data_IF_369526791543
#
_entry.id   IF_369526791543
#
_cell.length_a   1.000
_cell.length_b   1.000
_cell.length_c   1.000
_cell.angle_alpha   90.00
_cell.angle_beta   90.00
_cell.angle_gamma   90.00
#
_symmetry.space_group_name_H-M   'P 1'
#
loop_
_entity.id
_entity.type
_entity.pdbx_description
1 polymer ?
#
# COMPACT_ATOMS: atom_id res chain seq x y z
N UNK A 1 0.95 -4.18 9.13
CA UNK A 1 1.18 -5.31 8.53
C UNK A 1 -0.44 -6.01 8.04
N UNK A 2 0.02 -6.66 6.46
CA UNK A 2 -1.36 -7.59 6.18
C UNK A 2 -1.01 -9.33 6.34
N UNK A 3 0.06 -9.42 6.30
CA UNK A 3 0.19 -10.58 6.57
C UNK A 3 1.37 -11.06 7.16
N UNK A 4 1.36 -11.32 8.49
CA UNK A 4 2.48 -12.20 9.70
C UNK A 4 3.00 -13.56 9.01
N UNK A 5 4.52 -13.20 8.41
CA UNK A 5 4.95 -14.51 8.35
C UNK A 5 6.29 -14.83 8.98
N UNK A 6 6.57 -16.06 9.62
CA UNK A 6 7.76 -16.17 10.00
C UNK A 6 8.62 -16.81 9.30
N UNK A 7 9.99 -16.09 8.66
CA UNK A 7 11.09 -17.72 8.19
C UNK A 7 12.04 -18.11 9.16
N UNK A 8 12.04 -18.98 9.61
CA UNK A 8 13.03 -19.86 10.18
C UNK A 8 14.59 -19.05 9.53
N UNK A 9 15.88 -18.91 9.98
CA UNK A 9 16.75 -18.53 9.85
C UNK A 9 17.95 -19.14 10.75
N UNK A 10 18.57 -19.89 9.90
CA UNK A 10 19.60 -20.94 10.14
C UNK A 10 21.07 -19.90 10.19
N UNK A 11 20.49 -18.54 11.25
CA UNK A 11 22.19 -17.60 10.91
C UNK A 11 23.43 -18.15 12.05
N UNK A 12 24.23 -18.47 11.69
CA UNK A 12 25.34 -18.53 12.13
C UNK A 12 25.65 -17.59 12.97
N UNK A 13 25.99 -17.38 14.54
CA UNK A 13 26.31 -16.50 14.93
C UNK A 13 27.30 -15.88 15.05
N UNK A 14 28.39 -16.69 13.60
CA UNK A 14 29.67 -15.53 13.68
C UNK A 14 29.26 -14.63 12.24
N UNK A 15 27.87 -14.66 11.90
CA UNK A 15 27.68 -13.99 10.58
C UNK A 15 27.45 -12.06 11.25
N UNK A 16 27.67 -12.14 11.89
CA UNK A 16 26.60 -10.80 12.92
C UNK A 16 28.38 -9.87 12.91
N UNK A 17 28.12 -8.50 12.59
CA UNK A 17 29.41 -7.84 12.73
C UNK A 17 29.51 -7.34 14.91
N UNK A 18 30.73 -7.34 14.68
CA UNK A 18 31.20 -7.57 15.97
C UNK A 18 30.91 -6.34 17.15
N UNK A 19 30.43 -5.30 16.30
CA UNK A 19 29.33 -4.40 16.72
C UNK A 19 28.50 -4.44 17.42
N UNK A 20 27.47 -5.19 16.50
CA UNK A 20 26.04 -6.05 16.91
C UNK A 20 26.01 -6.88 18.04
N UNK A 21 27.19 -7.95 18.11
CA UNK A 21 27.22 -8.78 19.28
C UNK A 21 28.04 -8.14 20.24
N UNK A 22 28.15 -6.85 20.37
CA UNK A 22 28.31 -5.85 21.39
C UNK A 22 27.60 -5.56 22.12
N UNK A 23 26.28 -4.78 21.61
CA UNK A 23 25.78 -4.49 21.48
C UNK A 23 24.63 -4.90 22.18
N UNK A 24 24.15 -6.63 21.60
CA UNK A 24 23.31 -7.68 22.01
C UNK A 24 23.70 -7.98 23.65
N UNK A 25 24.72 -8.26 23.79
CA UNK A 25 25.29 -8.60 25.03
C UNK A 25 25.27 -7.65 26.12
N UNK A 26 25.38 -6.23 25.65
CA UNK A 26 24.95 -5.25 26.97
C UNK A 26 23.77 -5.16 27.35
N UNK A 27 22.80 -5.23 26.12
CA UNK A 27 21.43 -5.35 26.13
C UNK A 27 20.83 -6.90 26.60
N UNK A 28 21.30 -7.56 26.61
CA UNK A 28 21.09 -8.86 26.97
C UNK A 28 19.57 -9.22 25.90
N UNK A 29 19.65 -9.07 24.87
CA UNK A 29 19.17 -9.17 23.96
C UNK A 29 19.41 -10.83 23.00
N UNK A 30 18.12 -11.55 23.07
CA UNK A 30 18.48 -13.07 22.99
C UNK A 30 18.53 -13.28 21.14
N UNK A 31 19.49 -13.66 20.48
CA UNK A 31 19.10 -14.08 19.17
C UNK A 31 17.99 -15.16 18.79
N UNK A 32 16.69 -13.92 17.77
CA UNK A 32 15.54 -14.19 17.08
C UNK A 32 16.16 -15.38 16.24
N UNK A 33 15.79 -16.56 16.54
CA UNK A 33 16.43 -17.64 15.03
C UNK A 33 15.20 -17.33 14.35
N UNK A 34 14.43 -16.67 14.01
CA UNK A 34 13.23 -16.27 12.90
C UNK A 34 13.47 -15.13 12.09
N UNK A 35 12.93 -15.08 11.16
CA UNK A 35 13.33 -13.47 10.42
C UNK A 35 11.94 -13.09 10.10
N UNK A 36 11.10 -11.81 9.92
CA UNK A 36 9.98 -11.56 10.18
C UNK A 36 10.17 -11.03 8.26
N UNK A 37 9.24 -12.32 7.63
CA UNK A 37 9.05 -12.16 6.02
C UNK A 37 7.51 -11.73 5.64
N UNK A 38 7.15 -10.94 6.79
CA UNK A 38 5.58 -10.12 6.62
C UNK A 38 5.42 -9.80 5.18
N UNK A 39 4.07 -9.77 4.77
CA UNK A 39 3.61 -8.89 4.00
C UNK A 39 2.99 -7.85 4.30
N UNK A 40 3.87 -6.45 3.82
CA UNK A 40 3.84 -5.21 4.39
C UNK A 40 3.01 -4.42 3.17
N UNK A 41 2.28 -3.14 3.25
CA UNK A 41 1.55 -2.31 2.35
C UNK A 41 2.65 -1.70 2.12
N UNK A 42 2.59 -2.05 0.12
CA UNK A 42 3.18 -1.02 -0.13
C UNK A 42 3.31 0.82 0.23
N UNK A 43 4.51 1.13 0.03
CA UNK A 43 4.56 2.81 0.46
C UNK A 43 3.38 3.23 -0.88
N UNK A 44 2.57 4.44 0.20
CA UNK A 44 1.44 5.07 -0.84
C UNK A 44 0.42 4.56 -0.53
N UNK A 45 0.18 3.08 -0.65
CA UNK A 45 -0.63 2.22 -0.48
C UNK A 45 -1.79 2.37 0.94
N UNK A 46 -2.83 3.22 0.81
CA UNK A 46 -4.08 3.19 1.91
C UNK A 46 -5.81 2.49 1.36
N UNK A 47 -6.63 2.46 1.89
CA UNK A 47 -7.09 1.58 2.16
C UNK A 47 -8.14 0.99 2.89
N UNK A 48 -9.34 0.21 2.88
CA UNK A 48 -10.28 -0.47 3.83
C UNK A 48 -9.58 -2.33 2.98
N UNK A 49 -9.69 -3.31 3.75
CA UNK A 49 -9.34 -4.37 2.99
C UNK A 49 -10.74 -4.94 3.05
N UNK A 50 -11.03 -5.67 1.96
CA UNK A 50 -12.66 -6.16 1.67
C UNK A 50 -12.27 -7.30 1.50
N UNK A 51 -11.57 -8.49 1.09
CA UNK A 51 -11.70 -9.64 1.01
C UNK A 51 -10.04 -10.25 1.82
N UNK A 52 -10.34 -11.33 2.37
CA UNK A 52 -9.29 -12.24 2.22
C UNK A 52 -8.83 -13.65 1.48
N UNK A 53 -8.52 -13.97 0.77
CA UNK A 53 -8.38 -15.29 0.37
C UNK A 53 -7.25 -16.17 0.26
N UNK A 54 -7.45 -17.42 1.48
CA UNK A 54 -6.63 -18.11 1.15
C UNK A 54 -6.38 -19.28 0.40
N UNK A 55 -5.88 -19.60 -0.64
CA UNK A 55 -5.75 -20.53 -1.67
C UNK A 55 -4.17 -21.63 -0.58
N UNK A 56 -5.05 -22.77 -0.75
CA UNK A 56 -4.21 -23.79 -0.35
C UNK A 56 -4.16 -24.82 -2.03
N UNK A 57 -2.87 -25.24 -2.02
CA UNK A 57 -3.08 -26.10 -3.52
C UNK A 57 -3.10 -27.50 -3.21
N UNK A 58 -4.17 -28.29 -2.95
CA UNK A 58 -4.45 -29.74 -2.70
C UNK A 58 -3.56 -30.52 -3.84
N UNK A 59 -2.84 -30.66 -3.89
CA UNK A 59 -2.26 -31.52 -5.02
C UNK A 59 -0.78 -32.18 -4.66
N UNK A 60 0.02 -33.53 -5.27
CA UNK A 60 0.73 -34.22 -4.11
C UNK A 60 2.16 -34.00 -4.67
N UNK A 61 1.98 -32.36 -5.20
CA UNK A 61 3.86 -32.17 -4.62
C UNK A 61 4.44 -31.70 -3.50
N UNK A 62 5.65 -32.22 -3.21
CA UNK A 62 6.58 -31.90 -2.10
C UNK A 62 6.22 -30.00 -1.29
N UNK A 63 6.09 -29.70 -2.35
CA UNK A 63 6.06 -28.01 -2.21
C UNK A 63 4.75 -27.38 -2.16
N UNK A 64 3.78 -27.45 -1.19
CA UNK A 64 2.29 -26.78 -1.38
C UNK A 64 2.69 -25.39 -0.86
N UNK A 65 2.63 -24.68 -1.73
CA UNK A 65 2.96 -22.75 -1.09
C UNK A 65 1.14 -22.64 -1.18
N UNK A 66 1.22 -22.09 0.47
CA UNK A 66 0.29 -21.24 0.84
C UNK A 66 -0.13 -19.71 0.14
N UNK A 67 -0.86 -19.42 -0.42
CA UNK A 67 -0.78 -18.16 -1.16
C UNK A 67 -2.24 -17.08 -0.35
N UNK A 68 -1.64 -16.24 0.03
CA UNK A 68 -2.73 -15.19 1.20
C UNK A 68 -2.91 -14.10 0.08
N UNK A 69 -3.85 -13.50 -0.05
CA UNK A 69 -4.80 -12.85 -0.90
C UNK A 69 -5.37 -11.64 -0.54
N UNK A 70 -4.82 -10.33 0.14
CA UNK A 70 -5.51 -9.72 0.42
C UNK A 70 -5.88 -8.40 -0.69
N UNK A 71 -7.20 -8.16 -0.62
CA UNK A 71 -7.92 -7.14 -1.54
C UNK A 71 -8.32 -6.32 -0.72
N UNK A 72 -7.36 -4.81 -1.25
CA UNK A 72 -7.45 -3.70 -0.47
C UNK A 72 -8.17 -2.47 -1.40
N UNK A 73 -9.46 -2.16 -1.17
CA UNK A 73 -9.99 -1.24 -1.73
C UNK A 73 -9.67 0.34 -1.32
N UNK A 74 -8.96 1.29 -2.29
CA UNK A 74 -8.86 2.74 -1.93
C UNK A 74 -9.99 3.48 -3.01
N UNK A 75 -11.02 4.17 -2.16
CA UNK A 75 -11.66 5.21 -2.64
C UNK A 75 -10.73 6.66 -2.91
N UNK A 76 -10.85 7.27 -3.92
CA UNK A 76 -9.72 8.29 -4.44
C UNK A 76 -10.68 9.28 -4.77
N UNK A 77 -10.72 10.70 -4.89
CA UNK A 77 -11.28 11.84 -4.94
C UNK A 77 -10.23 12.60 -5.87
N UNK A 78 -10.89 13.13 -7.36
CA UNK A 78 -10.54 13.70 -7.79
C UNK A 78 -9.57 14.86 -7.06
N UNK A 79 -8.20 14.98 -7.83
CA UNK A 79 -7.26 15.98 -6.93
C UNK A 79 -6.63 17.31 -7.84
N UNK A 80 -6.15 18.19 -7.52
CA UNK A 80 -5.25 18.88 -8.48
C UNK A 80 -4.26 18.00 -8.92
N UNK A 81 -3.75 18.27 -10.13
CA UNK A 81 -3.16 17.18 -11.21
C UNK A 81 -3.67 16.05 -11.40
N UNK A 82 -4.85 15.74 -11.46
CA UNK A 82 -5.20 14.78 -12.40
C UNK A 82 -5.65 15.46 -13.28
N UNK A 83 -5.77 14.07 -14.36
CA UNK A 83 -5.52 14.39 -16.07
C UNK A 83 -6.96 14.34 -16.05
N UNK A 84 -8.00 14.76 -16.98
CA UNK A 84 -9.15 14.99 -17.60
C UNK A 84 -8.97 14.96 -18.85
N UNK A 85 -9.79 15.02 -19.38
CA UNK A 85 -10.11 14.66 -21.10
C UNK A 85 -12.02 14.66 -21.72
N UNK A 86 -11.89 15.76 -22.65
CA UNK A 86 -13.20 15.18 -23.04
C UNK A 86 -13.10 13.91 -24.55
N UNK A 87 -14.71 14.31 -25.19
CA UNK A 87 -14.49 13.09 -26.06
C UNK A 87 -14.09 13.90 -27.68
N UNK A 88 -13.98 14.94 -27.70
CA UNK A 88 -13.04 15.66 -29.03
C UNK A 88 -11.90 15.81 -28.91
N UNK A 89 -10.77 15.16 -27.77
CA UNK A 89 -9.14 15.26 -27.95
C UNK A 89 -8.76 16.49 -27.52
N UNK A 90 -10.02 17.36 -26.46
CA UNK A 90 -9.26 17.74 -25.45
C UNK A 90 -8.58 17.54 -24.07
N UNK A 91 -8.00 17.87 -23.68
CA UNK A 91 -7.08 17.18 -22.42
C UNK A 91 -6.54 18.52 -21.68
N UNK A 92 -6.90 18.74 -20.59
CA UNK A 92 -6.42 19.03 -19.40
C UNK A 92 -6.07 18.42 -18.04
N UNK A 93 -4.99 19.11 -17.34
CA UNK A 93 -4.89 18.61 -15.66
C UNK A 93 -5.79 19.89 -14.83
N UNK A 94 -6.41 19.21 -13.77
CA UNK A 94 -7.19 19.67 -12.50
C UNK A 94 -6.14 20.74 -12.39
N UNK A 95 -6.01 22.13 -12.27
CA UNK A 95 -5.33 23.19 -11.81
C UNK A 95 -5.15 23.70 -10.41
N UNK A 96 -6.60 24.33 -10.33
CA UNK A 96 -7.16 24.55 -9.12
C UNK A 96 -8.67 23.80 -9.22
N UNK A 97 -8.82 23.35 -7.28
CA UNK A 97 -10.36 23.08 -7.30
C UNK A 97 -10.93 24.39 -6.27
N UNK A 98 -11.79 24.82 -7.08
CA UNK A 98 -12.30 26.38 -6.20
C UNK A 98 -13.93 25.38 -5.65
N UNK A 99 -14.11 26.28 -4.20
CA UNK A 99 -15.00 26.34 -3.59
C UNK A 99 -16.45 26.62 -4.52
N UNK A 100 -17.77 25.77 -4.66
CA UNK A 100 -18.92 26.30 -4.80
C UNK A 100 -19.24 27.88 -5.36
N UNK A 101 -19.11 28.47 -4.05
CA UNK A 101 -19.18 29.63 -3.99
C UNK A 101 -18.66 30.82 -5.19
N UNK A 102 -17.57 30.35 -5.40
CA UNK A 102 -16.45 31.24 -6.51
C UNK A 102 -16.61 30.94 -7.67
N UNK A 103 -17.24 29.60 -8.05
CA UNK A 103 -17.78 29.84 -9.30
C UNK A 103 -18.65 30.54 -9.99
N UNK A 104 -17.87 30.14 -11.40
CA UNK A 104 -19.22 31.48 -11.69
C UNK A 104 -20.27 30.54 -11.98
N UNK A 105 -21.06 31.35 -12.17
CA UNK A 105 -22.64 30.79 -12.02
C UNK A 105 -23.71 31.99 -12.75
N UNK A 106 -24.88 30.66 -13.29
CA UNK A 106 -25.74 30.95 -14.44
C UNK A 106 -26.65 32.28 -13.68
N UNK A 107 -27.56 33.01 -14.43
CA UNK A 107 -28.57 34.11 -14.28
C UNK A 107 -29.84 33.28 -13.21
N UNK A 108 -29.97 31.87 -13.12
CA UNK A 108 -30.67 31.02 -12.20
C UNK A 108 -29.90 30.89 -10.99
N UNK A 109 -28.55 31.33 -10.47
CA UNK A 109 -27.81 31.04 -9.63
C UNK A 109 -27.23 29.79 -9.53
N UNK A 110 -27.41 28.95 -10.56
CA UNK A 110 -26.84 27.49 -10.46
C UNK A 110 -24.85 27.73 -10.93
N UNK A 111 -24.30 27.42 -10.13
CA UNK A 111 -23.16 27.45 -10.38
C UNK A 111 -22.39 26.53 -11.38
N UNK A 112 -21.34 27.29 -12.53
CA UNK A 112 -20.70 26.29 -13.34
C UNK A 112 -19.50 24.85 -12.42
N UNK A 113 -19.86 23.42 -13.02
CA UNK A 113 -18.95 22.45 -12.40
C UNK A 113 -17.52 22.74 -13.19
N UNK A 114 -16.94 23.02 -13.89
CA UNK A 114 -16.07 22.62 -14.81
C UNK A 114 -15.64 24.44 -15.62
N UNK A 115 -14.73 24.95 -15.40
CA UNK A 115 -14.36 26.29 -16.45
C UNK A 115 -13.02 25.79 -17.21
N UNK A 116 -13.00 25.68 -18.62
CA UNK A 116 -11.57 25.50 -19.88
C UNK A 116 -10.80 26.55 -19.75
#
# INVERSE_FOLDING_TARGET
ILVGKLTPQVVKESSYAPEDRLLRAILGIQVSTSKETCLKLPIGGRGRVIDVRWIQKRGGSSYNPEMIRVYILQKREIKVGDKVAGRHGNKGIISKILPRQDMPYLQDGRSVDMVF
#
